data_IF_760247877666
#
_entry.id   IF_760247877666
#
_cell.length_a   1.000
_cell.length_b   1.000
_cell.length_c   1.000
_cell.angle_alpha   90.00
_cell.angle_beta   90.00
_cell.angle_gamma   90.00
#
_symmetry.space_group_name_H-M   'P 1'
#
loop_
_entity.id
_entity.type
_entity.pdbx_description
1 polymer ?
#
# COMPACT_ATOMS: atom_id res chain seq x y z
N UNK A 1 13.58 12.14 -15.43
CA UNK A 1 12.48 12.18 -13.32
C UNK A 1 13.67 11.13 -12.72
N UNK A 2 14.70 11.42 -11.82
CA UNK A 2 14.73 10.07 -11.07
C UNK A 2 14.61 9.44 -10.19
N UNK A 3 14.84 8.02 -9.89
CA UNK A 3 14.60 7.03 -9.50
C UNK A 3 14.37 6.80 -7.97
N UNK A 4 15.68 7.88 -7.42
CA UNK A 4 15.52 8.30 -6.07
C UNK A 4 14.41 8.60 -5.36
N UNK A 5 13.44 9.98 -6.21
CA UNK A 5 12.34 10.23 -5.07
C UNK A 5 11.34 9.02 -4.72
N UNK A 6 11.59 8.22 -5.77
CA UNK A 6 10.47 6.78 -5.11
C UNK A 6 10.55 6.21 -4.17
N UNK A 7 11.72 6.27 -3.36
CA UNK A 7 11.96 5.15 -2.36
C UNK A 7 11.59 5.96 -0.89
N UNK A 8 11.92 7.39 -1.01
CA UNK A 8 11.66 8.57 0.09
C UNK A 8 10.11 8.35 0.44
N UNK A 9 9.30 8.29 -0.86
CA UNK A 9 7.74 8.23 -0.74
C UNK A 9 7.05 7.31 0.01
N UNK A 10 7.84 6.20 0.37
CA UNK A 10 7.50 4.73 0.66
C UNK A 10 7.70 4.89 1.89
N UNK A 11 8.73 5.87 2.71
CA UNK A 11 9.62 6.08 3.71
C UNK A 11 8.29 6.81 4.92
N UNK A 12 7.84 8.25 4.16
CA UNK A 12 7.50 9.40 4.34
C UNK A 12 5.89 8.70 4.46
N UNK A 13 4.97 8.17 3.66
CA UNK A 13 3.54 6.98 4.09
C UNK A 13 3.76 6.70 5.40
N UNK A 14 4.56 5.87 5.97
CA UNK A 14 4.58 4.90 7.11
C UNK A 14 5.15 5.74 8.10
N UNK A 15 5.32 6.91 8.24
CA UNK A 15 5.84 7.94 9.49
C UNK A 15 4.68 8.45 9.82
N UNK A 16 3.72 9.15 8.50
CA UNK A 16 2.80 10.32 9.12
C UNK A 16 1.49 9.17 9.52
N UNK A 17 1.21 8.05 9.77
CA UNK A 17 -0.09 7.47 10.07
C UNK A 17 0.29 7.19 11.62
N UNK A 18 0.82 7.30 13.02
CA UNK A 18 0.89 7.27 14.12
C UNK A 18 -0.43 8.20 14.26
N UNK A 19 -1.41 7.15 14.46
CA UNK A 19 -2.04 6.42 15.77
C UNK A 19 -3.70 6.09 16.10
N UNK A 20 -3.24 4.77 16.11
CA UNK A 20 -3.86 4.27 17.23
C UNK A 20 -3.79 2.87 17.48
N UNK A 21 -3.75 2.05 18.61
CA UNK A 21 -3.58 0.86 19.51
C UNK A 21 -4.02 0.07 19.51
N UNK A 22 -4.18 -1.25 18.97
CA UNK A 22 -3.90 -2.54 19.87
C UNK A 22 -5.67 -3.00 19.54
N UNK A 23 -6.26 -4.30 19.00
CA UNK A 23 -7.16 -5.04 19.19
C UNK A 23 -6.61 -6.12 17.88
N UNK A 24 -6.14 -7.31 18.82
CA UNK A 24 -5.92 -8.66 17.83
C UNK A 24 -7.59 -9.26 17.42
N UNK A 25 -7.97 -8.99 16.61
CA UNK A 25 -8.85 -9.88 15.99
C UNK A 25 -8.96 -9.45 14.54
N UNK A 26 -8.19 -10.44 13.88
CA UNK A 26 -8.66 -10.93 12.44
C UNK A 26 -7.43 -10.17 11.72
N UNK A 27 -6.07 -10.17 11.79
CA UNK A 27 -4.75 -9.93 10.78
C UNK A 27 -5.40 -10.03 9.65
N UNK A 28 -6.27 -10.50 9.12
CA UNK A 28 -6.69 -10.63 7.75
C UNK A 28 -7.55 -9.39 7.19
N UNK A 29 -8.74 -8.69 8.01
CA UNK A 29 -9.49 -7.68 7.99
C UNK A 29 -8.80 -6.57 7.93
N UNK A 30 -7.99 -6.41 9.10
CA UNK A 30 -6.81 -5.13 9.14
C UNK A 30 -5.78 -5.15 7.74
N UNK A 31 -5.54 -6.13 7.79
CA UNK A 31 -4.26 -6.10 6.29
C UNK A 31 -5.24 -6.12 5.08
N UNK A 32 -6.60 -5.99 4.99
CA UNK A 32 -7.59 -5.87 4.00
C UNK A 32 -7.70 -4.21 3.59
N UNK A 33 -7.99 -3.96 4.97
CA UNK A 33 -8.05 -2.32 5.24
C UNK A 33 -6.95 -1.05 5.12
N UNK A 34 -5.64 -2.41 5.65
CA UNK A 34 -4.17 -1.12 5.35
C UNK A 34 -4.24 -1.46 3.82
N UNK A 35 -4.51 -2.06 3.03
CA UNK A 35 -4.21 -2.44 1.79
C UNK A 35 -5.09 -1.32 0.65
N UNK A 36 -6.47 -1.65 1.16
CA UNK A 36 -7.49 -0.20 0.29
C UNK A 36 -6.81 0.78 0.97
N UNK A 37 -6.20 1.21 2.36
CA UNK A 37 -5.86 2.99 2.62
C UNK A 37 -4.99 3.24 1.63
N UNK A 38 -3.42 2.17 1.66
CA UNK A 38 -2.73 2.23 0.37
C UNK A 38 -3.25 2.89 -0.82
N UNK A 39 -4.18 1.79 -1.55
CA UNK A 39 -4.60 2.30 -2.93
C UNK A 39 -4.90 3.52 -2.43
N UNK A 40 -5.77 3.99 -1.92
CA UNK A 40 -7.12 5.12 -1.72
C UNK A 40 -5.82 6.49 -2.10
N UNK A 41 -4.79 6.13 -1.12
CA UNK A 41 -3.73 7.09 -0.79
C UNK A 41 -2.76 7.13 -1.84
N UNK A 42 -2.59 6.05 -2.67
CA UNK A 42 -1.81 6.51 -3.91
C UNK A 42 -2.30 6.86 -4.68
N UNK A 43 -3.51 6.77 -5.11
CA UNK A 43 -5.17 7.44 -6.25
C UNK A 43 -4.71 8.60 -6.09
N UNK A 44 -4.99 9.25 -4.55
CA UNK A 44 -4.76 10.80 -4.60
C UNK A 44 -3.02 11.23 -4.41
N UNK A 45 -2.47 10.61 -4.53
CA UNK A 45 -0.72 11.28 -4.65
C UNK A 45 -0.32 10.77 -6.21
N UNK A 46 -0.76 9.71 -6.81
CA UNK A 46 -0.30 9.98 -8.35
C UNK A 46 -1.76 9.82 -8.99
N UNK A 47 -2.11 11.13 -9.28
CA UNK A 47 -3.70 11.15 -10.60
C UNK A 47 -3.53 10.81 -11.78
N UNK A 48 -1.97 11.28 -12.00
CA UNK A 48 -1.62 10.65 -13.18
C UNK A 48 -1.76 9.41 -13.92
N UNK A 49 -2.05 7.90 -12.87
CA UNK A 49 -2.18 6.80 -12.80
C UNK A 49 -3.73 6.51 -13.08
N UNK A 50 -4.27 7.30 -13.11
CA UNK A 50 -5.67 7.22 -12.75
C UNK A 50 -6.49 7.40 -14.20
N UNK A 51 -6.96 6.44 -14.77
CA UNK A 51 -7.35 6.63 -16.17
C UNK A 51 -8.47 7.29 -16.33
N UNK A 52 -8.88 7.54 -17.35
CA UNK A 52 -10.31 8.28 -17.81
C UNK A 52 -11.54 7.67 -17.38
N UNK A 53 -11.64 6.50 -16.90
CA UNK A 53 -12.97 5.39 -16.62
C UNK A 53 -12.38 5.59 -15.35
N UNK A 54 -11.27 5.48 -14.87
CA UNK A 54 -11.46 5.56 -12.95
C UNK A 54 -10.86 4.55 -12.79
N UNK A 55 -9.92 3.77 -13.87
CA UNK A 55 -9.19 2.65 -13.45
C UNK A 55 -7.68 3.08 -13.37
N UNK A 56 -6.54 2.42 -12.52
CA UNK A 56 -5.32 2.73 -12.63
C UNK A 56 -4.68 1.18 -12.37
N UNK A 57 -4.34 0.69 -13.74
CA UNK A 57 -3.97 -0.30 -13.83
C UNK A 57 -1.89 -0.64 -13.53
N UNK A 58 -1.36 0.27 -12.54
CA UNK A 58 -0.48 0.66 -12.18
C UNK A 58 -0.66 0.71 -10.36
N UNK A 59 -1.95 1.38 -10.19
CA UNK A 59 -2.12 0.90 -8.97
C UNK A 59 -2.63 -0.34 -8.30
N UNK A 60 -3.07 -1.50 -9.61
CA UNK A 60 -3.27 -2.79 -9.10
C UNK A 60 -2.43 -3.58 -8.93
N UNK A 61 -1.21 -3.34 -9.69
CA UNK A 61 -0.28 -3.82 -9.83
C UNK A 61 0.93 -3.57 -8.89
N UNK A 62 0.98 -2.31 -8.24
CA UNK A 62 1.35 -2.04 -6.89
C UNK A 62 0.97 -2.88 -5.69
N UNK A 63 -0.83 -2.88 -5.87
CA UNK A 63 -1.32 -4.16 -4.90
C UNK A 63 -1.58 -5.30 -4.72
N UNK A 64 -1.02 -5.96 -5.88
CA UNK A 64 -0.89 -7.26 -6.07
C UNK A 64 0.58 -7.79 -5.99
N UNK A 65 1.52 -6.72 -6.03
CA UNK A 65 2.63 -6.78 -5.56
C UNK A 65 3.21 -6.63 -3.84
N UNK A 66 2.25 -5.90 -3.28
CA UNK A 66 2.52 -5.95 -2.15
C UNK A 66 1.47 -6.79 -1.26
N UNK A 67 0.23 -7.66 -2.05
CA UNK A 67 -0.28 -9.09 -1.12
C UNK A 67 0.88 -10.22 -1.30
N UNK A 68 1.96 -10.34 -2.78
CA UNK A 68 3.29 -11.27 -2.49
C UNK A 68 4.05 -11.03 -1.33
N UNK A 69 4.29 -9.67 -1.42
CA UNK A 69 5.53 -9.27 -0.17
C UNK A 69 4.81 -9.57 1.14
N UNK A 70 3.62 -9.57 1.43
CA UNK A 70 3.09 -9.57 2.60
C UNK A 70 3.10 -11.26 2.87
N UNK A 71 2.51 -11.59 1.79
CA UNK A 71 2.36 -13.55 2.01
C UNK A 71 3.85 -14.05 1.66
N UNK A 72 4.80 -13.72 0.96
CA UNK A 72 6.38 -13.84 1.58
C UNK A 72 7.06 -13.68 2.75
N UNK A 73 6.43 -12.65 3.72
CA UNK A 73 6.79 -11.84 4.96
C UNK A 73 6.72 -13.06 6.38
N UNK A 74 4.94 -13.51 5.75
CA UNK A 74 4.18 -14.25 6.51
C UNK A 74 4.72 -15.79 6.47
N UNK A 75 5.19 -16.18 5.59
CA UNK A 75 5.99 -17.39 4.96
C UNK A 75 7.19 -17.50 5.66
N UNK A 76 8.43 -16.23 5.37
CA UNK A 76 9.64 -16.67 5.85
C UNK A 76 9.90 -16.69 7.61
N UNK A 77 8.43 -16.66 8.30
CA UNK A 77 8.90 -16.91 9.59
C UNK A 77 8.83 -18.41 10.50
N UNK A 78 9.18 -19.46 8.98
CA UNK A 78 9.36 -20.79 10.33
C UNK A 78 10.69 -21.05 10.05
#
# INVERSE_FOLDING_TARGET
>A
MSSESFTVNLRQAATNGARRPAGTLQQSGLVAALLQQIHDDLRIQHPEWVQPNGESPTCDSYEARLMELLDADAKGLN
#
